data_IF_806606388212
#
_entry.id   IF_806606388212
#
_cell.length_a   1.000
_cell.length_b   1.000
_cell.length_c   1.000
_cell.angle_alpha   90.00
_cell.angle_beta   90.00
_cell.angle_gamma   90.00
#
_symmetry.space_group_name_H-M   'P 1'
#
loop_
_entity.id
_entity.type
_entity.pdbx_description
1 polymer ?
#
# COMPACT_ATOMS: atom_id res chain seq x y z
N UNK A 1 -29.23 -1.86 11.67
CA UNK A 1 -29.83 -1.38 10.09
C UNK A 1 -28.89 -0.17 9.59
N UNK A 2 -27.71 -1.23 9.14
CA UNK A 2 -26.35 -0.80 8.58
C UNK A 2 -26.40 -1.37 7.52
N UNK A 3 -26.88 -2.36 7.21
CA UNK A 3 -26.96 -3.41 6.42
C UNK A 3 -27.38 -3.37 4.63
N UNK A 4 -28.48 -2.10 4.67
CA UNK A 4 -29.44 -1.45 3.11
C UNK A 4 -28.95 -0.76 2.09
N UNK A 5 -27.54 -0.24 2.54
CA UNK A 5 -26.64 0.98 1.63
C UNK A 5 -25.48 1.19 1.58
N UNK A 6 -24.68 0.00 1.94
CA UNK A 6 -23.33 0.05 1.54
C UNK A 6 -22.65 -1.63 0.70
N UNK A 7 -23.04 -1.63 -0.38
CA UNK A 7 -22.28 -2.60 -0.94
C UNK A 7 -20.30 -2.27 -1.18
N UNK A 8 -19.96 -1.00 -0.42
CA UNK A 8 -18.66 -0.90 -1.01
C UNK A 8 -18.51 0.28 0.45
N UNK A 9 -17.82 0.01 1.35
CA UNK A 9 -17.19 0.81 2.31
C UNK A 9 -16.20 0.33 2.67
N UNK A 10 -15.63 2.33 2.15
CA UNK A 10 -13.55 2.65 2.77
C UNK A 10 -13.39 3.24 3.74
N UNK A 11 -12.40 2.55 4.87
CA UNK A 11 -11.82 3.12 5.67
C UNK A 11 -10.23 3.28 5.37
N UNK A 12 -10.11 3.48 4.21
CA UNK A 12 -8.83 3.91 4.12
C UNK A 12 -8.06 5.22 4.56
N UNK A 13 -7.09 5.41 5.02
CA UNK A 13 -6.32 6.61 5.09
C UNK A 13 -4.85 6.81 4.77
N UNK A 14 -4.23 7.68 4.51
CA UNK A 14 -2.48 8.07 3.93
C UNK A 14 -1.69 7.44 5.33
N UNK A 15 -0.48 7.14 5.09
CA UNK A 15 0.28 6.75 6.11
C UNK A 15 -0.27 5.74 6.97
N UNK A 16 -1.09 4.69 6.79
CA UNK A 16 -1.61 3.35 8.07
C UNK A 16 -0.44 2.90 7.50
N UNK A 17 -0.25 2.16 8.90
CA UNK A 17 0.44 1.01 9.45
C UNK A 17 -0.15 0.01 9.57
N UNK A 18 0.26 -1.44 9.82
CA UNK A 18 -0.69 -2.22 9.93
C UNK A 18 -1.19 -2.24 11.53
N UNK A 19 -0.30 -1.57 12.45
CA UNK A 19 -1.31 -1.14 13.64
C UNK A 19 -1.78 -0.29 14.41
N UNK A 20 -1.64 0.37 12.91
CA UNK A 20 -3.13 1.24 12.91
C UNK A 20 -4.20 0.62 12.76
N UNK A 21 -4.18 -0.10 11.88
CA UNK A 21 -5.68 -1.04 11.43
C UNK A 21 -6.43 -1.27 12.95
N UNK A 22 -5.67 -0.97 14.26
CA UNK A 22 -6.26 -1.78 15.21
C UNK A 22 -6.38 -0.94 16.39
N UNK A 23 -5.99 0.44 15.64
CA UNK A 23 -5.73 1.49 17.15
C UNK A 23 -6.50 2.82 16.63
N UNK A 24 -5.98 3.29 15.30
CA UNK A 24 -6.34 4.30 14.87
C UNK A 24 -8.03 4.69 14.43
N UNK A 25 -8.73 5.45 14.86
CA UNK A 25 -10.45 5.72 14.59
C UNK A 25 -10.84 6.39 13.62
N UNK A 26 -11.21 5.94 13.02
CA UNK A 26 -11.60 6.61 10.96
C UNK A 26 -13.41 6.32 11.14
N UNK A 27 -13.55 7.39 10.13
CA UNK A 27 -14.87 7.37 9.68
C UNK A 27 -14.72 6.59 8.73
N UNK A 28 -16.09 5.21 8.38
CA UNK A 28 -16.13 4.89 6.82
C UNK A 28 -16.82 5.74 6.40
N UNK A 29 -16.24 5.75 4.86
CA UNK A 29 -17.07 6.14 3.69
C UNK A 29 -17.95 5.02 2.67
N UNK A 30 -18.97 5.43 2.20
CA UNK A 30 -19.44 4.62 1.35
C UNK A 30 -19.80 4.70 0.10
N UNK A 31 -19.83 3.86 -0.91
CA UNK A 31 -20.13 4.22 -2.48
C UNK A 31 -20.23 5.66 -2.83
N UNK A 32 -21.24 6.31 -2.27
CA UNK A 32 -22.01 7.51 -2.33
C UNK A 32 -20.78 8.37 -2.61
N UNK A 33 -19.61 8.24 -1.08
CA UNK A 33 -18.68 9.40 -0.74
C UNK A 33 -19.05 9.91 0.10
N UNK A 34 -20.42 9.47 0.67
CA UNK A 34 -20.68 10.00 2.55
C UNK A 34 -20.24 9.28 3.67
N UNK A 35 -19.55 10.38 4.50
CA UNK A 35 -18.72 9.61 5.83
C UNK A 35 -19.96 9.42 6.51
N UNK A 36 -20.11 8.10 7.22
CA UNK A 36 -20.35 7.36 7.76
C UNK A 36 -20.09 8.30 9.82
N UNK A 37 -21.31 8.92 10.31
CA UNK A 37 -21.34 9.01 11.82
C UNK A 37 -20.35 8.88 12.76
N UNK A 38 -20.18 7.64 12.96
CA UNK A 38 -19.20 7.26 13.39
C UNK A 38 -18.06 6.70 13.54
N UNK A 39 -17.03 7.21 14.59
CA UNK A 39 -15.91 6.93 14.00
C UNK A 39 -15.16 5.40 15.02
N UNK A 40 -14.84 4.42 14.15
CA UNK A 40 -14.24 2.87 14.38
C UNK A 40 -13.18 2.52 14.40
N UNK A 41 -12.47 1.79 14.68
CA UNK A 41 -10.62 1.01 14.01
C UNK A 41 -11.62 0.48 12.52
N UNK A 42 -10.14 0.29 11.71
CA UNK A 42 -10.42 -0.42 10.50
C UNK A 42 -11.27 -1.60 10.92
N UNK A 43 -10.43 -2.51 11.89
CA UNK A 43 -11.46 -3.83 12.34
C UNK A 43 -12.64 -3.67 13.16
N UNK A 44 -13.12 -2.67 13.59
CA UNK A 44 -14.22 -2.64 14.30
C UNK A 44 -14.88 -2.84 12.93
N UNK A 45 -14.96 -1.55 11.94
CA UNK A 45 -15.75 -1.23 10.93
C UNK A 45 -16.00 -2.31 9.99
N UNK A 46 -14.89 -2.98 9.96
CA UNK A 46 -15.09 -4.89 8.80
C UNK A 46 -16.07 -5.88 9.74
N UNK A 47 -15.33 -6.00 11.15
CA UNK A 47 -16.21 -6.90 12.28
C UNK A 47 -18.01 -6.76 12.40
N UNK A 48 -17.96 -4.97 12.45
CA UNK A 48 -19.46 -4.83 12.20
C UNK A 48 -20.28 -4.82 11.49
N UNK A 49 -19.80 -4.37 9.71
CA UNK A 49 -20.23 -4.67 8.64
C UNK A 49 -20.44 -6.30 8.34
N UNK A 50 -19.50 -7.29 8.83
CA UNK A 50 -19.64 -8.26 8.22
C UNK A 50 -19.57 -8.30 6.76
N UNK A 51 -18.54 -7.68 5.87
CA UNK A 51 -18.86 -7.78 4.55
C UNK A 51 -18.03 -8.88 3.55
N UNK A 52 -18.81 -9.79 2.53
CA UNK A 52 -18.29 -10.70 2.22
C UNK A 52 -17.23 -10.89 1.34
N UNK A 53 -15.52 -9.78 1.75
CA UNK A 53 -14.51 -9.42 0.95
C UNK A 53 -14.17 -8.15 1.98
N UNK A 54 -13.16 -8.33 2.37
CA UNK A 54 -12.13 -7.43 2.73
C UNK A 54 -10.64 -7.16 2.02
N UNK A 55 -10.36 -6.12 1.72
CA UNK A 55 -9.17 -5.65 0.94
C UNK A 55 -7.79 -5.01 1.67
N UNK A 56 -6.82 -5.64 1.70
CA UNK A 56 -5.68 -4.73 2.37
C UNK A 56 -4.91 -4.46 1.90
N UNK A 57 -4.51 -3.23 1.74
CA UNK A 57 -3.47 -2.64 0.89
C UNK A 57 -3.02 -2.12 2.14
N UNK A 58 -1.96 -2.18 2.81
CA UNK A 58 -0.90 -1.47 4.00
C UNK A 58 0.36 -1.72 4.11
N UNK A 59 1.26 -1.29 5.06
CA UNK A 59 2.72 -1.72 5.47
C UNK A 59 3.64 -1.05 4.08
N UNK A 60 3.20 -0.28 3.65
CA UNK A 60 4.12 1.23 3.08
C UNK A 60 4.59 2.19 4.06
N UNK A 61 3.84 2.31 4.75
CA UNK A 61 4.74 3.03 5.96
C UNK A 61 5.65 2.21 6.93
N UNK A 62 5.33 0.79 7.11
CA UNK A 62 6.08 -0.01 7.94
C UNK A 62 7.23 -0.25 7.43
N UNK A 63 7.47 -0.40 5.64
CA UNK A 63 9.00 -0.88 4.85
C UNK A 63 9.39 0.90 5.10
N UNK A 64 9.06 2.16 5.35
CA UNK A 64 9.64 3.38 4.70
C UNK A 64 9.48 3.51 3.30
N UNK A 65 8.30 3.08 2.62
CA UNK A 65 8.20 3.16 1.26
C UNK A 65 8.27 4.98 0.85
N UNK A 66 7.80 5.56 1.69
CA UNK A 66 7.66 6.99 2.11
C UNK A 66 8.47 7.76 2.11
N UNK A 67 9.24 7.26 3.26
CA UNK A 67 10.37 8.25 4.43
C UNK A 67 11.22 7.45 4.30
N UNK A 68 11.88 6.90 2.73
CA UNK A 68 13.21 6.12 2.79
C UNK A 68 14.23 6.26 3.73
N UNK A 69 14.56 7.71 3.74
CA UNK A 69 15.52 8.12 4.74
C UNK A 69 15.78 7.50 5.84
N UNK A 70 14.43 6.89 6.35
CA UNK A 70 14.69 6.01 7.59
C UNK A 70 15.25 5.01 7.74
N UNK A 71 15.57 4.59 6.70
CA UNK A 71 15.89 2.90 6.85
C UNK A 71 17.24 3.11 5.37
N UNK A 72 17.39 3.63 4.43
CA UNK A 72 18.36 3.86 3.74
C UNK A 72 19.48 4.81 4.56
N UNK A 73 20.67 4.45 4.86
CA UNK A 73 21.57 5.17 5.54
C UNK A 73 22.97 4.98 4.74
N UNK A 74 23.35 6.55 4.72
CA UNK A 74 24.61 6.52 3.79
C UNK A 74 24.65 5.47 2.54
N UNK A 75 23.26 5.58 1.85
CA UNK A 75 22.93 5.40 0.76
C UNK A 75 23.14 3.78 0.66
N UNK A 76 22.99 3.31 1.97
CA UNK A 76 22.33 1.84 1.25
C UNK A 76 21.64 1.09 2.73
N UNK A 77 20.76 0.52 2.62
CA UNK A 77 19.68 -0.59 3.02
C UNK A 77 19.94 -0.76 4.45
N UNK A 78 20.16 -0.70 5.64
CA UNK A 78 19.71 -0.99 6.82
C UNK A 78 19.25 -2.29 7.30
N UNK A 79 19.90 -3.37 6.95
CA UNK A 79 19.05 -4.69 6.45
C UNK A 79 18.11 -5.18 7.98
N UNK A 80 19.23 -4.64 9.35
CA UNK A 80 18.82 -5.00 10.89
C UNK A 80 17.46 -4.18 11.14
N UNK A 81 17.41 -3.09 10.69
CA UNK A 81 16.13 -2.03 11.09
C UNK A 81 14.79 -2.19 10.26
N UNK A 82 15.28 -2.57 8.64
CA UNK A 82 13.94 -3.27 8.00
C UNK A 82 13.79 -4.61 8.39
N UNK A 83 14.41 -5.08 8.66
CA UNK A 83 14.04 -6.78 9.14
C UNK A 83 12.87 -6.51 10.67
N UNK A 84 13.68 -5.58 11.43
CA UNK A 84 12.93 -5.27 12.94
C UNK A 84 11.38 -4.67 12.61
N UNK A 85 11.79 -4.08 11.25
CA UNK A 85 9.96 -3.23 11.42
C UNK A 85 9.26 -4.16 10.13
N UNK A 86 9.72 -4.82 9.51
CA UNK A 86 9.16 -6.26 8.78
C UNK A 86 8.62 -7.07 9.90
N UNK A 87 9.13 -7.41 10.50
CA UNK A 87 8.99 -8.49 11.56
C UNK A 87 7.58 -7.79 12.75
N UNK A 88 7.68 -6.38 12.89
CA UNK A 88 6.70 -5.96 13.39
C UNK A 88 5.76 -5.73 12.70
N UNK A 89 5.46 -5.15 11.42
CA UNK A 89 3.88 -5.83 10.53
C UNK A 89 3.69 -7.16 10.27
N UNK A 90 4.28 -7.55 9.94
CA UNK A 90 3.99 -9.07 10.04
C UNK A 90 3.21 -9.35 11.38
N UNK A 91 3.45 -9.43 12.15
CA UNK A 91 3.28 -9.43 13.64
C UNK A 91 1.54 -8.61 13.60
N UNK A 92 1.41 -7.75 13.38
CA UNK A 92 0.12 -7.25 13.45
C UNK A 92 -0.82 -7.05 12.32
N UNK A 93 -0.20 -7.11 10.94
CA UNK A 93 -0.97 -8.16 10.09
C UNK A 93 -1.30 -9.12 10.42
N UNK A 94 -0.81 -9.97 10.87
CA UNK A 94 -1.41 -11.91 11.06
C UNK A 94 -2.29 -11.41 12.48
N UNK A 95 -2.13 -10.56 13.64
CA UNK A 95 -2.95 -10.70 14.47
C UNK A 95 -4.17 -10.18 13.51
N UNK A 96 -4.24 -8.68 12.77
CA UNK A 96 -5.30 -8.77 12.94
C UNK A 96 -6.03 -9.09 11.48
N UNK A 97 -5.75 -10.05 10.66
CA UNK A 97 -6.03 -11.08 9.66
C UNK A 97 -6.91 -11.98 10.18
N UNK A 98 -6.30 -12.69 11.62
CA UNK A 98 -6.84 -13.63 12.52
C UNK A 98 -8.15 -13.22 12.98
N UNK A 99 -8.25 -11.64 13.61
CA UNK A 99 -9.22 -11.12 14.14
C UNK A 99 -10.39 -11.23 12.97
N UNK A 100 -10.19 -10.73 11.88
CA UNK A 100 -11.33 -10.83 11.08
C UNK A 100 -11.99 -12.54 10.53
N UNK A 101 -10.76 -13.20 10.43
CA UNK A 101 -11.32 -14.72 10.31
C UNK A 101 -11.75 -15.39 11.19
N UNK A 102 -11.57 -14.71 12.56
CA UNK A 102 -12.45 -15.82 13.34
C UNK A 102 -13.97 -14.56 13.71
N UNK A 103 -13.56 -13.28 13.49
CA UNK A 103 -15.17 -12.49 13.90
C UNK A 103 -15.97 -12.42 12.37
N UNK A 104 -15.50 -12.54 10.99
CA UNK A 104 -15.98 -12.56 10.18
C UNK A 104 -16.66 -13.64 9.07
N UNK A 105 -17.03 -13.78 8.31
CA UNK A 105 -17.35 -14.85 7.00
C UNK A 105 -16.48 -14.73 5.34
N UNK A 106 -15.88 -13.07 6.03
CA UNK A 106 -14.88 -12.38 4.43
C UNK A 106 -14.20 -13.64 4.14
N UNK A 107 -13.56 -13.50 3.02
CA UNK A 107 -12.65 -13.80 2.29
C UNK A 107 -11.90 -12.09 2.33
N UNK A 108 -10.43 -12.51 2.21
CA UNK A 108 -9.59 -11.57 2.79
C UNK A 108 -8.52 -11.64 1.62
N UNK A 109 -8.43 -10.44 0.98
CA UNK A 109 -7.89 -10.09 0.25
C UNK A 109 -6.67 -9.06 0.32
N UNK A 110 -5.24 -9.51 0.69
CA UNK A 110 -3.99 -8.90 0.91
C UNK A 110 -3.07 -8.70 -0.72
N UNK A 111 -3.18 -7.41 -0.65
CA UNK A 111 -2.81 -6.74 -1.62
C UNK A 111 -1.01 -6.53 -1.76
N UNK A 112 -0.44 -6.64 -2.45
CA UNK A 112 0.74 -6.05 -2.54
C UNK A 112 1.18 -4.50 -3.12
N UNK A 113 2.22 -3.86 -3.02
CA UNK A 113 2.42 -2.21 -3.53
C UNK A 113 2.92 -2.62 -5.01
N UNK A 114 2.85 -2.13 -6.14
CA UNK A 114 3.32 -1.77 -7.23
C UNK A 114 4.63 -0.70 -6.95
N UNK A 115 5.78 -0.74 -7.72
CA UNK A 115 6.64 0.15 -7.16
C UNK A 115 6.57 1.71 -7.81
N UNK A 116 6.30 2.57 -7.56
CA UNK A 116 5.99 3.80 -8.10
C UNK A 116 7.47 4.46 -8.37
N UNK A 117 8.69 3.82 -7.97
CA UNK A 117 10.00 5.41 -8.36
C UNK A 117 10.30 5.20 -9.53
N UNK A 118 10.73 6.26 -10.21
CA UNK A 118 10.91 6.91 -11.35
C UNK A 118 11.93 5.64 -11.79
N UNK A 119 12.81 5.46 -12.99
CA UNK A 119 13.73 4.42 -13.62
C UNK A 119 14.74 5.16 -13.54
N UNK A 120 15.12 6.51 -13.33
CA UNK A 120 16.21 7.68 -13.08
C UNK A 120 15.56 8.28 -11.56
N UNK A 121 15.58 7.98 -10.69
CA UNK A 121 14.85 8.86 -9.76
C UNK A 121 15.92 9.85 -9.16
N UNK A 122 15.34 10.78 -8.57
CA UNK A 122 15.98 11.97 -7.84
C UNK A 122 16.76 11.31 -6.37
N UNK A 123 16.08 10.66 -5.71
CA UNK A 123 16.65 10.11 -4.65
C UNK A 123 16.91 10.79 -3.38
N UNK A 124 17.61 10.44 -2.42
CA UNK A 124 17.86 11.31 -1.70
C UNK A 124 19.24 11.19 -1.29
N UNK A 125 19.59 12.23 0.36
CA UNK A 125 21.11 12.08 0.22
C UNK A 125 21.75 11.27 0.48
N UNK A 126 23.22 10.96 -0.50
CA UNK A 126 23.76 10.38 -0.50
C UNK A 126 23.12 9.00 -1.19
N UNK A 127 22.08 8.63 -1.50
CA UNK A 127 21.62 7.91 -2.48
C UNK A 127 20.49 8.44 -3.70
N UNK A 128 20.97 8.45 -5.01
CA UNK A 128 20.42 9.40 -6.37
C UNK A 128 20.30 8.41 -7.30
N UNK A 129 19.39 8.32 -8.01
CA UNK A 129 18.94 7.67 -9.27
C UNK A 129 19.35 5.82 -8.86
N UNK A 130 19.97 5.50 -9.67
CA UNK A 130 20.18 3.91 -9.37
C UNK A 130 20.24 3.37 -8.01
N UNK A 131 21.10 4.09 -7.54
CA UNK A 131 21.26 4.02 -5.88
C UNK A 131 19.87 3.61 -5.12
N UNK A 132 19.44 4.41 -5.45
CA UNK A 132 17.88 5.03 -4.74
C UNK A 132 17.19 4.06 -5.74
N UNK A 133 16.79 3.62 -7.01
CA UNK A 133 15.86 3.02 -7.49
C UNK A 133 16.28 0.77 -7.12
N UNK A 134 17.32 0.79 -6.39
CA UNK A 134 18.19 0.13 -6.49
C UNK A 134 17.21 -0.66 -5.17
N UNK A 135 17.93 0.45 -4.10
CA UNK A 135 16.81 0.41 -2.73
C UNK A 135 15.57 0.11 -2.27
N UNK A 136 14.81 0.91 -3.74
CA UNK A 136 13.75 1.14 -3.37
C UNK A 136 12.97 -0.64 -3.65
N UNK A 137 13.55 -0.82 -4.80
CA UNK A 137 13.17 -2.15 -5.13
C UNK A 137 13.19 -3.27 -4.15
N UNK A 138 14.75 -2.90 -3.40
CA UNK A 138 14.90 -3.99 -2.06
C UNK A 138 13.99 -4.04 -1.72
N UNK A 139 13.34 -2.90 -0.96
CA UNK A 139 12.00 -2.41 0.19
C UNK A 139 10.62 -2.81 -0.12
N UNK A 140 10.31 -2.92 -1.76
CA UNK A 140 9.34 -3.39 -2.43
C UNK A 140 9.29 -4.83 -2.24
N UNK A 141 10.43 -5.38 -2.61
CA UNK A 141 10.54 -7.26 -2.61
C UNK A 141 10.52 -7.51 -1.00
N UNK A 142 10.88 -6.69 0.02
CA UNK A 142 11.48 -7.29 1.27
C UNK A 142 9.33 -7.46 1.79
N UNK A 143 8.87 -6.06 1.61
CA UNK A 143 7.91 -5.93 1.97
C UNK A 143 6.63 -6.85 0.90
N UNK A 144 6.83 -7.15 0.00
CA UNK A 144 5.88 -8.42 -0.80
C UNK A 144 6.33 -9.80 0.19
N UNK A 145 7.21 -10.12 0.12
CA UNK A 145 7.97 -11.09 0.66
C UNK A 145 7.19 -11.16 1.92
N UNK A 146 7.11 -10.21 3.02
CA UNK A 146 6.35 -10.53 4.11
C UNK A 146 4.78 -10.51 4.18
N UNK A 147 4.31 -9.45 3.50
CA UNK A 147 2.82 -9.83 2.88
C UNK A 147 2.51 -11.13 2.52
N UNK A 148 3.47 -12.18 1.83
CA UNK A 148 3.32 -13.45 1.23
C UNK A 148 3.10 -14.09 2.36
N UNK A 149 4.72 -14.30 3.51
CA UNK A 149 4.67 -14.93 4.80
C UNK A 149 3.47 -14.93 5.80
N UNK A 150 2.54 -13.61 6.03
CA UNK A 150 1.34 -13.29 6.50
C UNK A 150 0.74 -14.55 6.03
N UNK A 151 0.65 -14.63 4.69
CA UNK A 151 -0.56 -14.78 4.16
C UNK A 151 -0.37 -16.98 3.93
N UNK A 152 0.67 -16.94 4.10
CA UNK A 152 1.13 -18.57 4.11
C UNK A 152 1.19 -19.21 5.49
N UNK A 153 0.54 -18.38 6.47
CA UNK A 153 0.37 -19.07 8.06
C UNK A 153 -1.17 -19.49 7.91
N UNK A 154 -1.86 -18.28 7.41
CA UNK A 154 -3.15 -18.09 7.27
C UNK A 154 -4.05 -19.54 6.38
N UNK A 155 -5.45 -19.82 6.54
CA UNK A 155 -5.96 -20.74 5.85
C UNK A 155 -6.21 -20.05 4.45
N UNK A 156 -5.55 -20.88 3.39
CA UNK A 156 -5.99 -20.15 1.76
C UNK A 156 -6.86 -20.66 1.54
N UNK A 157 -8.13 -20.96 2.36
CA UNK A 157 -9.32 -20.63 1.77
C UNK A 157 -10.25 -19.64 2.14
N UNK A 158 -9.34 -18.56 2.60
CA UNK A 158 -10.44 -17.40 3.54
C UNK A 158 -9.00 -16.29 3.09
N UNK A 159 -7.99 -16.35 2.54
CA UNK A 159 -7.06 -15.49 2.12
C UNK A 159 -6.45 -15.62 1.36
N UNK A 160 -6.09 -14.54 0.14
CA UNK A 160 -5.78 -14.34 -1.07
C UNK A 160 -4.70 -13.51 -1.02
N UNK A 161 -3.52 -13.60 -1.76
CA UNK A 161 -2.55 -12.33 -1.93
C UNK A 161 -2.99 -11.75 -3.69
N UNK A 162 -3.38 -10.54 -3.65
CA UNK A 162 -3.27 -9.76 -4.86
C UNK A 162 -2.16 -9.62 -5.24
N UNK A 163 -1.55 -10.03 -6.15
CA UNK A 163 -0.05 -9.09 -6.92
C UNK A 163 -0.16 -7.89 -7.42
N UNK A 164 0.78 -6.95 -7.42
CA UNK A 164 0.35 -5.72 -7.97
C UNK A 164 1.95 -5.66 -8.77
N UNK A 165 2.63 -6.20 -8.42
CA UNK A 165 4.19 -6.53 -8.67
C UNK A 165 4.42 -6.07 -9.92
N UNK A 166 4.85 -5.40 -10.63
CA UNK A 166 5.51 -5.03 -11.68
C UNK A 166 4.07 -4.38 -12.85
N UNK A 167 3.23 -4.14 -12.06
CA UNK A 167 1.82 -3.60 -12.70
C UNK A 167 2.37 -2.05 -13.23
N UNK A 168 3.56 -1.10 -12.59
CA UNK A 168 3.83 0.28 -12.97
C UNK A 168 5.13 0.09 -14.11
N UNK A 169 5.27 -1.57 -14.48
CA UNK A 169 7.06 -1.36 -15.22
C UNK A 169 6.49 -0.29 -16.52
N UNK A 170 7.22 0.30 -16.63
CA UNK A 170 7.14 1.48 -18.35
C UNK A 170 6.37 2.81 -17.72
N UNK A 171 5.31 2.51 -16.29
CA UNK A 171 4.31 3.52 -15.71
C UNK A 171 4.79 3.97 -14.92
N UNK A 172 5.64 3.99 -14.49
CA UNK A 172 6.58 4.58 -12.97
C UNK A 172 6.54 6.46 -12.90
N UNK A 173 7.03 6.70 -11.76
CA UNK A 173 6.72 8.51 -11.82
C UNK A 173 7.82 9.13 -12.67
N UNK A 174 7.54 10.49 -13.08
CA UNK A 174 7.72 10.74 -14.00
C UNK A 174 8.70 12.28 -13.38
N UNK A 175 9.12 13.23 -13.90
CA UNK A 175 9.19 14.66 -13.57
C UNK A 175 7.83 15.17 -12.50
N UNK A 176 7.92 16.05 -11.69
CA UNK A 176 6.85 16.34 -11.32
C UNK A 176 6.45 18.16 -11.59
N UNK A 177 5.48 18.04 -11.88
CA UNK A 177 4.53 19.23 -12.57
C UNK A 177 4.56 20.48 -11.25
N UNK A 178 5.44 21.75 -11.62
CA UNK A 178 5.34 22.69 -10.60
C UNK A 178 6.45 22.90 -9.95
N UNK A 179 6.52 22.15 -9.67
CA UNK A 179 8.21 21.77 -7.65
C UNK A 179 9.14 22.49 -8.14
N UNK A 180 8.99 23.83 -9.52
CA UNK A 180 10.44 24.29 -10.04
C UNK A 180 11.18 24.84 -8.67
N UNK A 181 10.44 25.65 -7.69
CA UNK A 181 10.63 25.86 -6.44
C UNK A 181 10.51 25.68 -5.28
N UNK A 182 10.59 24.42 -5.47
CA UNK A 182 10.66 23.25 -4.22
C UNK A 182 11.44 22.29 -4.21
N UNK A 183 11.91 21.40 -3.43
CA UNK A 183 12.94 19.98 -3.92
C UNK A 183 11.68 19.03 -3.95
N UNK A 184 11.87 18.50 -5.03
CA UNK A 184 11.16 17.66 -6.00
C UNK A 184 10.91 16.40 -4.99
N UNK A 185 10.20 15.49 -5.02
CA UNK A 185 9.83 14.06 -4.16
C UNK A 185 10.83 12.99 -4.43
N UNK A 186 11.79 12.47 -4.00
CA UNK A 186 12.90 11.23 -3.79
C UNK A 186 12.28 10.78 -5.17
N UNK A 187 11.37 10.03 -5.17
CA UNK A 187 10.40 8.81 -6.47
C UNK A 187 10.43 9.61 -7.74
N UNK A 188 10.14 10.94 -7.74
CA UNK A 188 10.47 11.51 -9.22
C UNK A 188 11.47 11.04 -10.25
N UNK A 189 11.12 11.42 -11.08
CA UNK A 189 12.33 11.22 -11.72
C UNK A 189 13.66 12.75 -11.91
N UNK A 190 14.52 12.88 -12.09
CA UNK A 190 15.47 13.92 -12.01
C UNK A 190 14.98 14.66 -13.55
N UNK A 191 14.83 14.17 -14.75
CA UNK A 191 14.83 14.78 -15.87
C UNK A 191 13.81 14.31 -16.96
N UNK A 192 13.44 12.97 -16.42
CA UNK A 192 12.38 13.00 -17.77
C UNK A 192 10.87 12.97 -17.31
N UNK A 193 9.87 13.05 -18.49
CA UNK A 193 8.62 13.22 -18.36
C UNK A 193 8.15 11.44 -18.85
N UNK A 194 7.68 10.30 -18.74
CA UNK A 194 7.40 9.67 -19.20
C UNK A 194 5.96 9.44 -19.43
N UNK A 195 5.96 9.77 -20.79
CA UNK A 195 4.49 10.34 -21.79
C UNK A 195 3.17 9.44 -21.57
N UNK A 196 3.11 8.08 -20.25
CA UNK A 196 2.35 7.52 -20.17
C UNK A 196 2.14 7.08 -18.19
N UNK A 197 2.73 7.92 -17.69
CA UNK A 197 3.67 7.99 -15.81
C UNK A 197 1.62 7.37 -15.19
N UNK A 198 1.47 6.48 -14.75
CA UNK A 198 0.24 6.35 -13.95
C UNK A 198 0.44 6.34 -12.63
N UNK A 199 1.82 7.13 -12.63
CA UNK A 199 1.58 7.74 -11.12
C UNK A 199 1.65 9.57 -10.92
N UNK A 200 1.11 10.12 -9.61
CA UNK A 200 0.80 11.31 -9.28
C UNK A 200 2.33 12.41 -9.51
N UNK A 201 2.45 12.70 -10.64
CA UNK A 201 3.07 13.83 -10.31
C UNK A 201 3.63 15.03 -9.60
N UNK A 202 2.51 14.92 -8.71
CA UNK A 202 2.68 15.69 -6.92
C UNK A 202 3.61 14.58 -6.43
N UNK A 203 3.59 13.79 -5.83
CA UNK A 203 3.94 12.94 -4.99
C UNK A 203 5.14 12.06 -5.35
N UNK A 204 5.03 11.28 -6.55
CA UNK A 204 5.35 10.87 -7.34
C UNK A 204 5.54 9.53 -6.58
N UNK A 205 4.55 8.67 -5.65
CA UNK A 205 4.24 7.20 -5.16
C UNK A 205 3.15 7.20 -5.46
N UNK A 206 1.69 8.34 -5.41
CA UNK A 206 0.64 7.55 -5.55
C UNK A 206 0.26 7.10 -6.51
N UNK A 207 -0.66 6.16 -7.10
CA UNK A 207 -1.12 6.48 -8.49
C UNK A 207 -2.00 7.64 -8.81
N UNK A 208 -2.21 8.03 -10.24
CA UNK A 208 -2.80 8.82 -10.39
C UNK A 208 -4.12 8.04 -10.88
N UNK A 209 -5.28 8.52 -11.71
CA UNK A 209 -6.67 8.21 -12.34
C UNK A 209 -5.72 6.91 -13.28
N UNK A 210 -5.12 6.77 -13.92
CA UNK A 210 -4.88 5.56 -14.50
C UNK A 210 -4.71 4.17 -14.04
N UNK A 211 -3.52 4.70 -12.94
CA UNK A 211 -2.86 4.01 -12.18
C UNK A 211 -4.18 3.14 -10.93
N UNK A 212 -5.00 4.10 -10.47
CA UNK A 212 -5.78 3.49 -9.67
C UNK A 212 -6.98 2.43 -10.26
N UNK A 213 -7.04 2.62 -11.78
CA UNK A 213 -7.60 1.70 -12.90
C UNK A 213 -7.27 0.47 -12.90
N UNK A 214 -5.98 0.60 -13.62
CA UNK A 214 -5.09 -0.30 -13.18
C UNK A 214 -5.01 -1.55 -12.24
N UNK A 215 -5.06 -0.99 -10.70
CA UNK A 215 -4.88 -1.61 -9.78
C UNK A 215 -6.25 -2.01 -9.33
N UNK A 216 -7.43 -1.39 -9.74
CA UNK A 216 -8.71 -2.17 -9.58
C UNK A 216 -8.93 -2.84 -10.88
N UNK A 217 -8.22 -3.30 -11.70
CA UNK A 217 -8.92 -4.05 -12.69
C UNK A 217 -7.95 -5.90 -12.37
N UNK A 218 -7.04 -5.44 -12.14
CA UNK A 218 -6.03 -6.13 -11.52
C UNK A 218 -6.67 -7.24 -9.90
N UNK A 219 -7.64 -6.13 -9.04
CA UNK A 219 -7.91 -6.65 -8.12
C UNK A 219 -9.52 -7.35 -8.56
N UNK A 220 -10.44 -6.68 -9.23
CA UNK A 220 -11.13 -7.75 -9.92
C UNK A 220 -11.16 -8.57 -10.58
N UNK A 221 -10.48 -8.77 -11.13
CA UNK A 221 -9.80 -10.10 -11.59
C UNK A 221 -9.49 -11.17 -11.09
N UNK A 222 -8.62 -10.87 -10.08
CA UNK A 222 -8.20 -11.68 -9.12
C UNK A 222 -9.55 -12.14 -8.14
N UNK A 223 -10.25 -11.10 -7.56
CA UNK A 223 -11.77 -10.91 -6.43
C UNK A 223 -12.68 -12.19 -7.49
N UNK A 224 -12.78 -11.94 -8.73
CA UNK A 224 -13.73 -12.68 -9.72
C UNK A 224 -13.52 -14.25 -9.82
N UNK A 225 -11.56 -14.45 -9.23
CA UNK A 225 -11.48 -15.80 -9.81
C UNK A 225 -11.35 -16.58 -8.23
N UNK A 226 -12.15 -16.30 -7.29
CA UNK A 226 -12.52 -16.99 -6.54
C UNK A 226 -13.60 -17.61 -6.19
#
# INVERSE_FOLDING_TARGET
>A
ALADEAEIVSVACNGMSASRLRTMLLKATNASGNELAEERTSLDWAVALNPTIVTITVGAADASIADPDEVIVDGTVDPAQLADRLQTFEDELDAFTEVLISHTDAHIALTSYANATADNPRGIDGCNNECFADAMELLHEQLHAAIRSVARRLPPARVSVVDFTGLLDGHRAGDPVGLDLLRAPAHCADDDEPDESWVSNFDCINPNERGHRALADVLTETLNGL
#
